data_IF_399455083946
#
_entry.id   IF_399455083946
#
_cell.length_a   1.000
_cell.length_b   1.000
_cell.length_c   1.000
_cell.angle_alpha   90.00
_cell.angle_beta   90.00
_cell.angle_gamma   90.00
#
_symmetry.space_group_name_H-M   'P 1'
#
loop_
_entity.id
_entity.type
_entity.pdbx_description
1 polymer ?
#
# COMPACT_ATOMS: atom_id res chain seq x y z
N UNK A 1 15.28 -4.95 8.26
CA UNK A 1 13.88 -4.67 8.25
C UNK A 1 13.06 -5.30 6.60
N UNK A 2 12.06 -5.65 6.85
CA UNK A 2 10.89 -6.40 5.61
C UNK A 2 9.35 -5.53 5.72
N UNK A 3 8.39 -6.44 5.07
CA UNK A 3 6.82 -6.10 4.97
C UNK A 3 6.36 -6.91 5.09
N UNK A 4 5.30 -7.52 5.87
CA UNK A 4 5.01 -8.95 5.78
C UNK A 4 3.08 -8.72 6.14
N UNK A 5 2.52 -9.86 5.98
CA UNK A 5 1.11 -9.57 5.37
C UNK A 5 0.07 -8.92 4.77
N UNK A 6 0.81 -7.82 3.84
CA UNK A 6 0.04 -7.46 3.33
C UNK A 6 -1.33 -7.66 2.62
N UNK A 7 -2.25 -6.61 3.12
CA UNK A 7 -3.50 -7.05 3.14
C UNK A 7 -4.08 -5.57 2.51
N UNK A 8 -5.40 -5.33 1.44
CA UNK A 8 -5.77 -4.34 1.16
C UNK A 8 -7.34 -4.72 1.45
N UNK A 9 -8.32 -3.83 1.53
CA UNK A 9 -9.52 -4.05 1.75
C UNK A 9 -10.64 -2.61 1.05
N UNK A 10 -11.70 -2.57 0.27
CA UNK A 10 -12.46 -1.82 -0.30
C UNK A 10 -13.55 -1.31 0.62
N UNK A 11 -14.08 -0.33 0.55
CA UNK A 11 -15.62 0.06 1.01
C UNK A 11 -16.26 0.84 -0.07
N UNK A 12 -17.26 0.93 -0.23
CA UNK A 12 -17.93 2.14 -1.40
C UNK A 12 -19.37 2.78 -0.39
N UNK A 13 -19.16 3.81 -0.34
CA UNK A 13 -20.75 4.55 0.20
C UNK A 13 -21.35 4.62 -0.73
N UNK A 14 -22.81 5.36 -0.24
CA UNK A 14 -23.89 5.66 -1.23
C UNK A 14 -23.71 6.59 -2.25
N UNK A 15 -22.89 7.34 -2.30
CA UNK A 15 -22.90 7.83 -3.75
C UNK A 15 -21.59 7.48 -4.62
N UNK A 16 -21.92 6.04 -4.27
CA UNK A 16 -20.76 5.63 -5.19
C UNK A 16 -19.04 5.87 -5.19
N UNK A 17 -18.99 6.14 -4.09
CA UNK A 17 -17.56 6.34 -3.64
C UNK A 17 -16.73 5.47 -2.89
N UNK A 18 -15.29 5.30 -3.21
CA UNK A 18 -14.81 4.34 -2.45
C UNK A 18 -13.66 4.98 -1.59
N UNK A 19 -13.19 3.99 -0.74
CA UNK A 19 -12.10 4.04 0.26
C UNK A 19 -11.68 3.18 -0.01
N UNK A 20 -10.21 2.67 -0.30
CA UNK A 20 -9.33 1.75 -0.41
C UNK A 20 -8.17 1.58 0.76
N UNK A 21 -7.98 1.21 1.23
CA UNK A 21 -6.80 0.79 2.74
C UNK A 21 -5.98 -0.39 2.48
N UNK A 22 -5.16 -0.35 2.42
CA UNK A 22 -3.31 -1.07 2.74
C UNK A 22 -3.68 -1.03 4.18
N UNK A 23 -2.99 -2.43 4.33
CA UNK A 23 -1.85 -2.50 5.68
C UNK A 23 -0.88 -3.80 5.86
N UNK A 24 -0.12 -3.59 6.09
CA UNK A 24 0.97 -4.41 6.18
C UNK A 24 1.72 -4.00 7.93
N UNK A 25 2.12 -5.33 8.08
CA UNK A 25 3.41 -4.85 9.31
C UNK A 25 5.11 -4.77 9.01
N UNK A 26 5.27 -3.96 9.44
CA UNK A 26 6.88 -3.60 9.07
C UNK A 26 7.53 -4.41 10.51
N UNK A 27 8.64 -5.18 9.82
CA UNK A 27 9.80 -5.89 11.09
C UNK A 27 11.01 -4.81 10.48
N UNK A 28 11.02 -4.59 12.17
CA UNK A 28 12.85 -4.12 12.26
C UNK A 28 13.80 -5.20 12.94
N UNK A 29 15.15 -5.06 13.07
CA UNK A 29 15.97 -5.97 14.03
C UNK A 29 15.81 -4.98 15.06
N UNK A 30 16.51 -5.21 16.38
CA UNK A 30 17.15 -4.61 17.48
C UNK A 30 17.95 -3.93 17.09
N UNK A 31 18.87 -3.43 16.36
CA UNK A 31 20.40 -3.01 16.30
C UNK A 31 19.62 -1.56 14.97
N UNK A 32 18.69 -1.78 14.33
CA UNK A 32 18.21 -0.95 13.05
C UNK A 32 17.60 0.43 14.56
N UNK A 33 16.63 -0.38 15.35
CA UNK A 33 16.23 0.88 16.66
C UNK A 33 17.06 1.29 17.06
N UNK A 34 18.24 0.42 18.17
CA UNK A 34 18.83 0.86 18.96
C UNK A 34 19.79 1.72 18.36
N UNK A 35 20.29 1.80 17.12
CA UNK A 35 21.19 2.61 16.19
C UNK A 35 20.56 3.49 15.77
N UNK A 36 19.11 4.15 16.02
CA UNK A 36 18.22 5.26 15.50
C UNK A 36 18.06 5.44 14.33
N UNK A 37 18.15 4.01 13.36
CA UNK A 37 17.79 4.24 11.88
C UNK A 37 16.49 5.27 11.50
N UNK A 38 16.97 5.87 10.70
CA UNK A 38 15.30 6.68 9.79
C UNK A 38 15.11 5.74 8.99
N UNK A 39 13.63 5.31 8.57
CA UNK A 39 12.98 4.54 7.62
C UNK A 39 12.03 5.88 6.27
N UNK A 40 12.31 5.12 5.39
CA UNK A 40 10.94 6.45 4.62
C UNK A 40 9.84 4.50 4.27
N UNK A 41 8.65 5.14 4.27
CA UNK A 41 7.25 3.82 3.49
C UNK A 41 6.93 4.59 2.58
N UNK A 42 5.98 3.98 2.06
CA UNK A 42 4.85 4.56 1.21
C UNK A 42 4.18 3.10 0.32
N UNK A 43 2.78 3.84 -0.34
CA UNK A 43 2.18 2.59 -0.99
C UNK A 43 1.57 3.37 -2.78
N UNK A 44 1.27 2.33 -3.44
CA UNK A 44 0.76 2.45 -4.79
C UNK A 44 -0.52 1.93 -5.06
N UNK A 45 -1.34 1.99 -5.62
CA UNK A 45 -2.75 1.68 -5.94
C UNK A 45 -2.60 1.51 -7.53
N UNK A 46 -2.77 0.17 -8.02
CA UNK A 46 -2.89 -0.38 -9.23
C UNK A 46 -3.71 -1.19 -9.57
N UNK A 47 -4.76 -0.96 -10.69
CA UNK A 47 -5.47 -1.53 -10.92
C UNK A 47 -4.47 -2.49 -11.51
N UNK A 48 -5.24 -4.12 -11.92
CA UNK A 48 -4.04 -5.37 -12.08
C UNK A 48 -5.36 -6.50 -12.65
N UNK A 49 -5.58 -6.20 -14.01
CA UNK A 49 -6.32 -7.42 -14.94
C UNK A 49 -4.85 -8.18 -15.32
N UNK A 50 -5.61 -9.28 -15.90
CA UNK A 50 -5.18 -10.14 -16.75
C UNK A 50 -4.14 -10.03 -18.09
N UNK A 51 -3.99 -8.78 -18.79
CA UNK A 51 -3.79 -7.86 -20.27
C UNK A 51 -2.71 -6.92 -19.67
N UNK A 52 -3.26 -6.12 -18.63
CA UNK A 52 -2.85 -4.74 -18.14
C UNK A 52 -2.72 -4.30 -16.91
N UNK A 53 -1.75 -3.83 -16.39
CA UNK A 53 -1.97 -3.26 -14.79
C UNK A 53 -1.37 -1.04 -15.01
N UNK A 54 -2.61 -0.79 -14.44
CA UNK A 54 -2.46 0.71 -14.59
C UNK A 54 -2.21 1.43 -13.12
N UNK A 55 -1.25 2.44 -13.37
CA UNK A 55 -1.06 3.30 -12.08
C UNK A 55 -1.97 4.07 -11.88
N UNK A 56 -2.75 3.51 -10.75
CA UNK A 56 -3.32 4.88 -10.34
C UNK A 56 -3.56 5.85 -9.25
N UNK A 57 -2.62 5.54 -8.37
CA UNK A 57 -2.17 6.67 -7.45
C UNK A 57 -1.44 6.38 -6.73
N UNK A 58 -0.07 7.29 -6.14
CA UNK A 58 0.99 7.14 -5.17
C UNK A 58 0.23 7.48 -4.30
N UNK A 59 0.71 6.85 -2.79
CA UNK A 59 -0.08 7.69 -1.70
C UNK A 59 1.19 7.18 -0.35
N UNK A 60 1.63 8.32 0.12
CA UNK A 60 2.66 8.74 1.51
C UNK A 60 4.14 8.72 0.82
N UNK A 61 4.39 9.23 1.57
CA UNK A 61 6.10 9.21 1.76
C UNK A 61 6.53 9.37 3.32
N UNK A 62 6.45 8.86 4.17
CA UNK A 62 6.85 9.54 5.79
C UNK A 62 8.39 9.21 5.96
N UNK A 63 9.16 9.79 6.86
CA UNK A 63 10.03 9.64 7.04
C UNK A 63 9.90 9.47 8.83
N UNK A 64 10.44 8.52 9.32
CA UNK A 64 10.29 7.93 10.58
C UNK A 64 11.05 6.94 11.43
N UNK A 65 10.88 7.05 12.44
CA UNK A 65 12.21 5.63 13.39
C UNK A 65 11.35 4.75 14.14
N UNK A 66 11.16 3.90 13.62
CA UNK A 66 10.97 2.58 15.00
C UNK A 66 11.22 2.60 16.38
N UNK A 67 10.03 2.49 17.02
CA UNK A 67 9.98 2.17 18.52
C UNK A 67 9.85 0.94 18.94
N UNK A 68 9.79 0.30 18.30
CA UNK A 68 9.50 -1.42 17.98
C UNK A 68 10.02 -2.65 17.00
N UNK A 69 10.22 -3.55 17.57
CA UNK A 69 10.39 -4.49 15.86
C UNK A 69 9.20 -4.67 15.08
N UNK A 70 8.26 -4.32 15.45
CA UNK A 70 6.87 -4.78 14.63
C UNK A 70 6.23 -3.47 14.62
N UNK A 71 5.93 -2.46 13.51
CA UNK A 71 4.85 -1.56 13.39
C UNK A 71 3.79 -2.10 12.46
N UNK A 72 2.90 -1.18 12.56
CA UNK A 72 1.39 -0.94 11.55
C UNK A 72 2.14 -0.10 10.58
N UNK A 73 2.15 -0.76 9.15
CA UNK A 73 1.73 0.42 7.96
C UNK A 73 0.56 0.39 7.65
N UNK A 74 -0.34 1.38 7.33
CA UNK A 74 -1.74 1.50 7.00
C UNK A 74 -1.71 3.27 5.91
N UNK A 75 -2.28 2.70 4.80
CA UNK A 75 -2.57 3.91 3.96
C UNK A 75 -4.22 3.78 3.31
N UNK A 76 -4.47 5.12 3.24
CA UNK A 76 -5.88 4.88 3.03
C UNK A 76 -5.92 6.44 1.91
N UNK A 77 -6.52 5.82 0.51
CA UNK A 77 -6.91 6.57 -0.44
C UNK A 77 -8.93 6.22 -0.24
N UNK A 78 -9.16 7.62 -0.21
CA UNK A 78 -10.58 7.87 -0.14
C UNK A 78 -11.39 8.65 -1.04
N UNK A 79 -12.61 9.56 -0.91
CA UNK A 79 -13.34 9.50 -2.16
C UNK A 79 -13.09 9.07 -3.21
N UNK A 80 -12.75 8.05 -3.86
CA UNK A 80 -12.68 7.67 -5.39
C UNK A 80 -14.12 7.85 -5.57
N UNK A 81 -14.33 8.55 -6.88
CA UNK A 81 -15.43 8.38 -7.92
C UNK A 81 -15.65 6.74 -8.48
N UNK A 82 -16.99 6.15 -8.41
CA UNK A 82 -16.28 4.77 -9.02
C UNK A 82 -16.16 4.48 -10.03
N UNK A 83 -16.30 5.56 -11.12
CA UNK A 83 -15.90 5.63 -12.24
C UNK A 83 -14.41 5.99 -12.73
N UNK A 84 -13.83 6.44 -11.67
CA UNK A 84 -12.11 6.08 -11.43
C UNK A 84 -11.56 4.82 -10.96
N UNK A 85 -12.25 3.85 -10.65
CA UNK A 85 -12.33 2.91 -10.82
C UNK A 85 -12.65 1.94 -11.66
N UNK A 86 -13.80 2.19 -12.61
CA UNK A 86 -14.03 1.51 -13.25
C UNK A 86 -13.22 1.49 -14.59
N UNK A 87 -12.30 0.83 -15.02
CA UNK A 87 -11.42 0.79 -15.90
C UNK A 87 -11.84 0.01 -17.46
N UNK A 88 -11.59 0.04 -18.61
CA UNK A 88 -12.10 0.26 -19.63
C UNK A 88 -12.60 -1.51 -20.16
N UNK A 89 -12.44 -2.64 -19.25
CA UNK A 89 -12.30 -4.13 -19.29
C UNK A 89 -13.33 -5.23 -18.34
N UNK A 90 -13.62 -4.45 -17.27
CA UNK A 90 -14.89 -5.30 -16.81
C UNK A 90 -14.16 -6.20 -15.51
N UNK A 91 -14.09 -5.40 -13.79
CA UNK A 91 -13.52 -6.92 -13.49
C UNK A 91 -12.82 -6.22 -12.78
N UNK A 92 -12.66 -4.91 -11.51
CA UNK A 92 -12.20 -4.39 -10.34
C UNK A 92 -11.19 -4.85 -10.16
N UNK A 93 -9.99 -5.64 -10.32
CA UNK A 93 -8.90 -6.04 -9.30
C UNK A 93 -7.55 -4.81 -8.92
N UNK A 94 -8.02 -4.98 -7.96
CA UNK A 94 -7.21 -3.70 -7.04
C UNK A 94 -5.52 -4.02 -6.38
N UNK A 95 -4.79 -4.43 -6.40
CA UNK A 95 -4.21 -4.44 -5.91
C UNK A 95 -2.75 -2.83 -5.33
N UNK A 96 -2.24 -3.26 -4.30
CA UNK A 96 -1.71 -2.44 -3.86
C UNK A 96 -0.06 -3.03 -3.77
N UNK A 97 0.85 -1.56 -4.44
CA UNK A 97 2.62 -2.10 -3.43
C UNK A 97 2.89 -1.36 -2.66
N UNK A 98 3.32 -2.09 -2.07
CA UNK A 98 4.32 -1.36 -0.68
C UNK A 98 5.43 -1.03 -0.46
N UNK A 99 6.01 -0.41 -0.26
CA UNK A 99 7.56 0.00 0.07
C UNK A 99 7.50 0.16 1.54
N UNK A 100 9.03 -0.21 1.95
CA UNK A 100 9.91 0.57 3.20
C UNK A 100 11.42 0.78 2.86
N UNK A 101 12.08 1.61 2.95
CA UNK A 101 13.48 2.11 2.60
C UNK A 101 14.21 2.11 4.05
N UNK A 102 15.52 1.70 4.38
CA UNK A 102 16.22 2.39 4.89
C UNK A 102 16.96 3.32 4.53
N UNK A 103 16.67 4.94 5.29
CA UNK A 103 17.15 6.06 4.54
C UNK A 103 18.07 5.78 5.39
N UNK A 104 18.71 6.09 5.87
CA UNK A 104 20.22 6.34 7.23
C UNK A 104 21.02 5.51 6.05
N UNK A 105 20.89 4.64 5.60
CA UNK A 105 21.51 3.72 4.66
C UNK A 105 21.56 3.82 3.37
N UNK A 106 20.54 4.29 2.90
CA UNK A 106 20.65 4.55 1.40
C UNK A 106 19.99 3.49 0.36
N UNK A 107 19.52 2.67 1.51
CA UNK A 107 19.46 1.26 0.68
C UNK A 107 18.62 1.60 -0.20
N UNK A 108 18.67 0.13 -1.49
CA UNK A 108 17.22 -0.08 -2.13
C UNK A 108 15.80 0.13 -1.52
N UNK A 109 14.78 0.46 -1.79
CA UNK A 109 13.49 -0.02 -1.03
C UNK A 109 13.06 -1.42 -1.34
N UNK A 110 12.57 -2.38 -0.52
CA UNK A 110 11.88 -3.59 -0.38
C UNK A 110 10.92 -3.01 -0.87
N UNK A 111 10.23 -3.69 -1.67
CA UNK A 111 8.56 -4.02 -2.46
C UNK A 111 8.10 -5.19 -1.92
N UNK A 112 6.39 -5.33 -1.37
CA UNK A 112 5.56 -6.08 -1.69
C UNK A 112 4.26 -5.74 -2.16
N UNK A 113 3.98 -7.11 -2.39
CA UNK A 113 2.67 -6.81 -3.04
C UNK A 113 1.32 -7.14 -2.19
N UNK A 114 0.47 -6.48 -2.00
CA UNK A 114 -0.74 -6.95 -1.16
C UNK A 114 -1.54 -8.50 -2.18
N UNK A 115 -1.96 -9.13 -1.67
CA UNK A 115 -2.91 -10.21 -2.46
C UNK A 115 -3.87 -9.10 -3.40
N UNK A 116 -4.44 -9.58 -4.64
CA UNK A 116 -5.67 -8.82 -5.74
C UNK A 116 -6.69 -8.71 -4.99
N UNK A 117 -7.57 -7.84 -4.69
CA UNK A 117 -8.64 -7.31 -4.16
C UNK A 117 -10.02 -7.39 -5.50
N UNK A 118 -10.58 -8.46 -5.61
CA UNK A 118 -11.79 -8.14 -6.62
C UNK A 118 -12.90 -7.60 -5.93
N UNK A 119 -12.93 -6.08 -6.55
CA UNK A 119 -14.68 -4.88 -6.68
C UNK A 119 -15.04 -5.35 -7.87
N UNK A 120 -16.59 -5.45 -7.17
CA UNK A 120 -17.12 -5.80 -8.69
C UNK A 120 -18.07 -4.15 -8.80
N UNK A 121 -18.52 -4.39 -9.67
CA UNK A 121 -19.39 -2.81 -10.05
C UNK A 121 -20.76 -3.63 -9.66
N UNK A 122 -21.24 -2.75 -9.67
CA UNK A 122 -22.70 -3.02 -9.08
C UNK A 122 -23.83 -3.07 -10.63
#
# INVERSE_FOLDING_TARGET
>A
MDLINPTVTASRDAQNRWTLTVKAIETFTPEEIRSGFEFEDWAQWWEWDDSDHDHLANHGVIRWRPASVREAMEWTWSNIPGDDLDTELGGEEIRAKLFIRNFTTSSAPIERLSPILEIAPD
#
